data_IF_392886041874
#
_entry.id   IF_392886041874
#
_cell.length_a   1.000
_cell.length_b   1.000
_cell.length_c   1.000
_cell.angle_alpha   90.00
_cell.angle_beta   90.00
_cell.angle_gamma   90.00
#
_symmetry.space_group_name_H-M   'P 1'
#
loop_
_entity.id
_entity.type
_entity.pdbx_description
1 polymer ?
#
# COMPACT_ATOMS: atom_id res chain seq x y z
N UNK A 1 20.52 -11.11 -0.74
CA UNK A 1 19.57 -10.69 -2.09
C UNK A 1 19.96 -11.53 -3.68
N UNK A 2 19.62 -12.10 -4.31
CA UNK A 2 19.33 -11.80 -5.88
C UNK A 2 18.87 -10.62 -6.01
N UNK A 3 19.97 -10.20 -7.16
CA UNK A 3 19.56 -8.73 -7.62
C UNK A 3 18.32 -8.49 -8.21
N UNK A 4 18.41 -9.30 -9.30
CA UNK A 4 16.29 -9.70 -10.00
C UNK A 4 15.63 -9.55 -9.06
N UNK A 5 15.65 -10.20 -7.96
CA UNK A 5 14.13 -10.42 -7.02
C UNK A 5 14.35 -8.81 -6.39
N UNK A 6 15.16 -8.30 -6.01
CA UNK A 6 15.70 -6.98 -5.64
C UNK A 6 14.67 -5.76 -6.50
N UNK A 7 14.86 -5.96 -7.98
CA UNK A 7 14.40 -5.09 -9.03
C UNK A 7 12.67 -5.66 -9.33
N UNK A 8 11.96 -6.80 -8.80
CA UNK A 8 10.84 -7.30 -8.95
C UNK A 8 10.36 -6.97 -7.29
N UNK A 9 11.18 -6.97 -6.27
CA UNK A 9 10.44 -6.17 -4.72
C UNK A 9 10.72 -5.02 -4.75
N UNK A 10 11.14 -3.80 -5.93
CA UNK A 10 11.14 -2.70 -5.78
C UNK A 10 9.79 -2.62 -6.86
N UNK A 11 9.39 -2.91 -7.99
CA UNK A 11 8.52 -2.54 -9.08
C UNK A 11 7.20 -3.38 -8.15
N UNK A 12 7.57 -4.29 -7.43
CA UNK A 12 5.94 -4.64 -7.04
C UNK A 12 5.65 -3.74 -5.46
N UNK A 13 6.43 -3.31 -5.08
CA UNK A 13 6.12 -2.19 -4.06
C UNK A 13 6.13 -0.91 -4.29
N UNK A 14 6.12 -0.59 -5.65
CA UNK A 14 6.10 0.71 -6.37
C UNK A 14 4.63 0.49 -6.71
N UNK A 15 4.07 -0.22 -7.16
CA UNK A 15 2.39 -1.02 -8.01
C UNK A 15 1.61 -1.22 -6.53
N UNK A 16 2.45 -1.70 -5.62
CA UNK A 16 1.29 -2.11 -4.39
C UNK A 16 0.82 -0.26 -3.53
N UNK A 17 2.01 0.72 -3.88
CA UNK A 17 1.71 2.20 -3.42
C UNK A 17 0.56 2.54 -4.41
N UNK A 18 0.85 2.39 -5.68
CA UNK A 18 -0.51 2.56 -6.45
C UNK A 18 -1.81 2.20 -5.90
N UNK A 19 -2.01 0.92 -5.67
CA UNK A 19 -3.36 -0.11 -5.28
C UNK A 19 -3.49 0.20 -3.66
N UNK A 20 -2.82 0.97 -3.13
CA UNK A 20 -3.23 1.00 -1.57
C UNK A 20 -3.67 2.60 -1.73
N UNK A 21 -3.62 3.50 -2.60
CA UNK A 21 -4.35 5.09 -2.90
C UNK A 21 -4.91 4.65 -3.41
N UNK A 22 -5.58 3.62 -4.50
CA UNK A 22 -6.75 3.63 -4.88
C UNK A 22 -7.94 2.73 -3.67
N UNK A 23 -7.14 1.97 -2.93
CA UNK A 23 -8.05 1.45 -1.67
C UNK A 23 -8.55 2.33 -0.89
N UNK A 24 -7.52 3.57 -0.50
CA UNK A 24 -7.94 4.19 0.42
C UNK A 24 -8.99 5.61 0.21
N UNK A 25 -8.94 5.84 -1.19
CA UNK A 25 -9.68 6.38 -1.81
C UNK A 25 -11.38 5.98 -1.84
N UNK A 26 -11.12 4.30 -1.96
CA UNK A 26 -12.31 3.57 -1.89
C UNK A 26 -12.87 4.04 -0.04
N UNK A 27 -12.00 3.47 0.62
CA UNK A 27 -12.32 3.05 2.04
C UNK A 27 -12.78 4.83 3.01
N UNK A 28 -12.23 5.77 2.51
CA UNK A 28 -12.46 7.32 2.65
C UNK A 28 -13.80 7.36 2.04
N UNK A 29 -14.61 6.99 1.24
CA UNK A 29 -15.27 7.15 -0.01
C UNK A 29 -16.95 6.19 1.34
N UNK A 30 -16.44 5.00 1.62
CA UNK A 30 -17.16 4.23 2.48
C UNK A 30 -17.75 5.16 3.96
N UNK A 31 -16.76 5.45 4.54
CA UNK A 31 -16.58 5.98 5.82
C UNK A 31 -17.29 7.37 6.43
N UNK A 32 -16.91 8.27 4.72
CA UNK A 32 -17.68 9.40 4.67
C UNK A 32 -18.88 10.28 5.48
N UNK A 33 -20.18 9.27 5.64
CA UNK A 33 -20.96 9.71 6.27
C UNK A 33 -21.48 8.81 7.60
N UNK A 34 -20.17 8.39 7.90
CA UNK A 34 -19.97 7.55 9.57
C UNK A 34 -19.56 9.08 10.44
N UNK A 35 -20.22 8.47 11.66
CA UNK A 35 -19.23 9.20 13.13
C UNK A 35 -17.69 8.75 13.02
N UNK A 36 -17.01 9.66 13.74
CA UNK A 36 -15.14 9.47 14.27
C UNK A 36 -15.32 8.47 15.04
N UNK A 37 -16.24 7.68 15.42
CA UNK A 37 -15.46 6.15 16.01
C UNK A 37 -15.47 5.35 15.27
N UNK A 38 -16.75 5.75 14.43
CA UNK A 38 -16.28 4.39 13.19
C UNK A 38 -15.36 4.76 12.12
N UNK A 39 -15.15 5.56 11.92
CA UNK A 39 -14.06 6.23 11.07
C UNK A 39 -12.34 5.63 11.54
N UNK A 40 -12.84 5.63 12.73
CA UNK A 40 -11.24 5.38 13.28
C UNK A 40 -11.24 4.15 13.12
N UNK A 41 -11.92 3.27 13.78
CA UNK A 41 -11.78 1.75 14.00
C UNK A 41 -12.02 1.06 12.57
N UNK A 42 -12.69 1.19 11.70
CA UNK A 42 -12.50 0.96 10.16
C UNK A 42 -11.23 1.65 9.13
N UNK A 43 -10.74 2.19 9.74
CA UNK A 43 -9.74 3.20 8.98
C UNK A 43 -8.40 2.13 9.76
N UNK A 44 -8.07 1.83 11.23
CA UNK A 44 -7.25 1.13 11.89
C UNK A 44 -7.48 -0.27 10.92
N UNK A 45 -8.07 -0.91 11.03
CA UNK A 45 -8.73 -2.66 10.32
C UNK A 45 -7.97 -2.19 8.81
N UNK A 46 -8.48 -1.42 8.44
CA UNK A 46 -7.93 -1.13 6.78
C UNK A 46 -6.31 -0.97 6.81
N UNK A 47 -5.98 -0.33 7.24
CA UNK A 47 -4.61 -0.31 7.47
C UNK A 47 -3.67 -1.28 7.89
N UNK A 48 -4.68 -2.14 8.85
CA UNK A 48 -3.30 -3.15 9.36
C UNK A 48 -3.55 -4.54 8.12
N UNK A 49 -4.62 -4.33 7.29
CA UNK A 49 -4.64 -5.60 6.57
C UNK A 49 -4.00 -4.83 5.71
N UNK A 50 -4.20 -3.95 5.03
CA UNK A 50 -3.19 -3.25 3.71
C UNK A 50 -1.24 -3.51 4.53
N UNK A 51 -1.17 -3.54 5.71
CA UNK A 51 0.11 -3.54 6.05
C UNK A 51 0.74 -5.52 6.22
N UNK A 52 -0.61 -6.36 6.31
CA UNK A 52 -0.26 -7.88 6.78
C UNK A 52 -0.10 -8.45 5.08
N UNK A 53 -1.33 -7.99 4.29
CA UNK A 53 -1.65 -8.40 2.86
C UNK A 53 0.36 -7.90 1.99
N UNK A 54 0.81 -6.60 2.31
CA UNK A 54 2.05 -6.43 1.71
C UNK A 54 3.20 -7.24 1.93
N UNK A 55 3.27 -7.33 3.52
CA UNK A 55 4.35 -8.64 4.51
C UNK A 55 4.07 -9.67 3.18
N UNK A 56 2.81 -10.70 3.42
CA UNK A 56 2.45 -11.43 2.39
C UNK A 56 2.90 -11.57 1.12
N UNK A 57 2.51 -10.53 0.41
CA UNK A 57 3.33 -10.60 -1.11
C UNK A 57 4.88 -10.22 -0.69
N UNK A 58 5.57 -9.66 0.13
CA UNK A 58 7.44 -9.53 0.17
C UNK A 58 7.80 -11.29 0.64
N UNK A 59 6.46 -11.96 1.25
CA UNK A 59 6.49 -12.97 1.27
C UNK A 59 7.26 -13.80 0.54
N UNK A 60 6.16 -13.87 -0.35
CA UNK A 60 6.16 -14.47 -1.38
C UNK A 60 7.42 -14.20 -2.35
N UNK A 61 7.55 -13.47 -2.71
CA UNK A 61 8.69 -12.88 -3.72
C UNK A 61 10.39 -12.99 -3.29
N UNK A 62 10.19 -12.35 -1.76
CA UNK A 62 11.13 -12.55 -1.14
C UNK A 62 11.46 -12.94 0.14
N UNK A 63 10.76 -13.73 0.64
CA UNK A 63 11.41 -14.22 1.68
C UNK A 63 10.26 -13.36 3.29
N UNK A 64 10.01 -12.30 2.81
CA UNK A 64 9.95 -11.94 3.57
C UNK A 64 10.91 -10.62 4.10
N UNK A 65 11.96 -10.31 3.52
CA UNK A 65 13.06 -9.55 3.55
C UNK A 65 12.96 -8.77 3.41
N UNK A 66 12.38 -7.37 4.21
CA UNK A 66 11.78 -5.78 3.96
C UNK A 66 13.00 -5.17 4.10
N UNK A 67 13.41 -4.34 3.22
CA UNK A 67 14.74 -3.88 3.12
C UNK A 67 13.81 -1.96 2.98
N UNK A 68 14.80 -0.67 3.78
CA UNK A 68 14.30 0.53 3.44
C UNK A 68 13.98 0.87 2.03
N UNK A 69 14.43 0.34 0.85
CA UNK A 69 14.27 1.10 -0.53
C UNK A 69 12.96 0.50 -0.84
N UNK A 70 12.42 -0.98 -0.39
CA UNK A 70 11.05 -1.27 -0.58
C UNK A 70 9.59 0.13 -0.64
N UNK A 71 9.95 0.31 0.99
CA UNK A 71 8.89 1.18 1.37
C UNK A 71 9.10 2.62 1.14
N UNK A 72 10.04 3.09 0.51
CA UNK A 72 10.53 4.22 -0.34
C UNK A 72 9.85 4.15 -1.30
N UNK A 73 9.90 3.14 -2.18
CA UNK A 73 8.92 2.98 -3.74
C UNK A 73 7.94 2.45 -3.46
N UNK A 74 7.14 2.24 -2.26
CA UNK A 74 5.77 2.01 -1.69
C UNK A 74 4.99 3.42 -2.28
N UNK A 75 6.42 4.61 -0.75
CA UNK A 75 5.21 5.57 -1.08
C UNK A 75 5.43 6.25 -2.39
N UNK A 76 6.83 6.31 -3.17
CA UNK A 76 6.56 7.14 -4.01
C UNK A 76 5.38 6.88 -4.97
N UNK A 77 5.08 5.32 -5.07
CA UNK A 77 4.01 4.66 -6.02
C UNK A 77 2.70 5.55 -5.59
N UNK A 78 2.82 5.77 -4.17
CA UNK A 78 1.19 6.19 -3.46
C UNK A 78 1.31 7.63 -3.90
N UNK A 79 2.31 8.43 -3.52
CA UNK A 79 2.57 9.60 -4.01
C UNK A 79 2.25 10.21 -5.18
N UNK A 80 2.54 9.56 -6.25
CA UNK A 80 2.59 9.61 -7.74
C UNK A 80 0.77 9.50 -7.99
N UNK A 81 0.20 8.54 -7.26
CA UNK A 81 -0.38 8.50 -7.60
C UNK A 81 -2.00 9.69 -7.49
N UNK A 82 -1.32 10.41 -5.68
CA UNK A 82 -2.19 11.03 -5.51
C UNK A 82 -2.21 12.74 -6.90
N UNK A 83 -0.77 12.81 -7.11
CA UNK A 83 -0.65 13.95 -8.24
C UNK A 83 -1.14 13.42 -9.54
N UNK A 84 -0.93 12.17 -10.49
CA UNK A 84 -1.43 12.11 -11.27
C UNK A 84 -3.05 12.17 -11.48
N UNK A 85 -4.12 12.12 -10.72
CA UNK A 85 -5.43 11.87 -10.20
C UNK A 85 -5.79 10.73 -11.25
N UNK A 86 -5.03 9.50 -10.66
CA UNK A 86 -5.50 8.39 -11.90
C UNK A 86 -6.97 7.89 -11.98
N UNK A 87 -7.78 8.13 -10.73
CA UNK A 87 -9.10 8.28 -10.67
C UNK A 87 -10.08 9.51 -10.76
N UNK A 88 -10.45 9.85 -11.65
CA UNK A 88 -10.95 11.21 -11.11
C UNK A 88 -12.19 10.44 -10.42
#
# INVERSE_FOLDING_TARGET
MNSYVQVISLLVSFIYGIVFYILSKFNKYIISNKNNIVKLLVTTVYVVDMVIIYIFIMYKINFGNIHPYFIISLILGFVLSIKCKFIK
#
